data_IF_404389158859
#
_entry.id   IF_404389158859
#
_cell.length_a   1.000
_cell.length_b   1.000
_cell.length_c   1.000
_cell.angle_alpha   90.00
_cell.angle_beta   90.00
_cell.angle_gamma   90.00
#
_symmetry.space_group_name_H-M   'P 1'
#
loop_
_entity.id
_entity.type
_entity.pdbx_description
1 polymer ?
#
# COMPACT_ATOMS: atom_id res chain seq x y z
N UNK A 1 3.23 10.96 18.36
CA UNK A 1 2.39 9.72 17.92
C UNK A 1 1.46 9.60 18.11
N UNK A 2 0.32 9.59 16.90
CA UNK A 2 -0.99 9.06 16.96
C UNK A 2 -1.37 7.85 16.25
N UNK A 3 -1.21 7.03 17.28
CA UNK A 3 -1.29 5.60 17.55
C UNK A 3 -2.97 4.70 17.11
N UNK A 4 -3.74 5.97 16.54
CA UNK A 4 -4.78 5.08 15.95
C UNK A 4 -4.70 5.98 14.69
N UNK A 5 -4.93 4.47 14.03
CA UNK A 5 -5.31 4.72 12.03
C UNK A 5 -6.67 3.80 12.15
N UNK A 6 -7.31 4.97 11.54
CA UNK A 6 -8.59 4.52 10.22
C UNK A 6 -8.30 3.41 9.61
N UNK A 7 -9.37 2.99 9.18
CA UNK A 7 -9.28 2.08 8.45
C UNK A 7 -9.27 2.56 6.55
N UNK A 8 -9.67 3.74 6.69
CA UNK A 8 -9.19 4.58 5.46
C UNK A 8 -7.65 5.09 5.37
N UNK A 9 -7.10 5.02 6.48
CA UNK A 9 -5.78 5.64 6.77
C UNK A 9 -5.17 4.48 6.43
N UNK A 10 -5.26 3.23 6.65
CA UNK A 10 -4.58 1.86 6.13
C UNK A 10 -4.79 1.33 4.80
N UNK A 11 -6.01 1.92 4.06
CA UNK A 11 -6.54 1.78 2.80
C UNK A 11 -5.11 2.33 1.85
N UNK A 12 -5.28 4.12 2.10
CA UNK A 12 -4.31 4.91 1.70
C UNK A 12 -3.27 4.36 2.02
N UNK A 13 -2.36 3.90 2.62
CA UNK A 13 -0.91 3.68 3.16
C UNK A 13 -0.74 2.14 1.90
N UNK A 14 -1.95 1.49 2.07
CA UNK A 14 -1.83 0.22 1.04
C UNK A 14 -1.76 1.26 -0.61
N UNK A 15 -2.44 1.90 -1.17
CA UNK A 15 -2.75 2.96 -2.45
C UNK A 15 -1.14 3.11 -2.51
N UNK A 16 -0.19 3.93 -1.34
CA UNK A 16 0.82 3.85 -2.17
C UNK A 16 1.84 3.28 -2.52
N UNK A 17 1.98 1.63 -1.13
CA UNK A 17 2.61 0.74 -1.73
C UNK A 17 2.11 0.33 -3.22
N UNK A 18 1.20 0.45 -3.28
CA UNK A 18 0.98 -0.47 -4.26
C UNK A 18 0.83 0.86 -5.94
N UNK A 19 1.68 2.45 -5.55
CA UNK A 19 1.47 3.17 -6.40
C UNK A 19 2.04 2.92 -7.75
N UNK A 20 3.57 2.67 -7.07
CA UNK A 20 4.65 1.96 -8.48
C UNK A 20 4.47 0.71 -9.05
N UNK A 21 3.72 -0.25 -8.37
CA UNK A 21 3.62 -1.32 -9.58
C UNK A 21 2.52 -1.53 -10.23
N UNK A 22 1.19 -0.47 -9.79
CA UNK A 22 0.25 0.15 -11.14
C UNK A 22 0.75 0.80 -12.03
N UNK A 23 1.55 2.20 -11.42
CA UNK A 23 2.11 2.73 -12.27
C UNK A 23 3.02 2.57 -13.72
N UNK A 24 3.96 1.34 -13.08
CA UNK A 24 4.89 0.31 -14.14
C UNK A 24 3.70 -0.14 -15.10
N UNK A 25 2.69 -0.95 -14.65
CA UNK A 25 1.91 -1.48 -15.61
C UNK A 25 0.98 -0.86 -16.64
N UNK A 26 0.62 0.77 -15.96
CA UNK A 26 0.02 1.66 -16.76
C UNK A 26 1.15 2.38 -17.89
N UNK A 27 2.08 2.45 -17.85
CA UNK A 27 3.07 3.42 -18.51
C UNK A 27 4.00 1.82 -19.50
N UNK A 28 4.37 0.83 -18.89
CA UNK A 28 5.42 -0.42 -19.73
C UNK A 28 4.12 -1.13 -20.38
N UNK A 29 2.69 -1.53 -20.17
CA UNK A 29 2.25 -2.87 -20.45
C UNK A 29 2.25 -4.05 -19.71
N UNK A 30 3.76 -4.04 -19.02
CA UNK A 30 4.27 -5.26 -18.36
C UNK A 30 4.67 -4.72 -16.63
N UNK A 31 4.71 -5.81 -15.98
CA UNK A 31 5.18 -5.79 -14.62
C UNK A 31 6.69 -6.74 -14.14
N UNK A 32 7.36 -5.85 -13.70
CA UNK A 32 8.96 -6.49 -13.26
C UNK A 32 8.64 -6.88 -11.89
N UNK A 33 9.80 -7.62 -11.47
CA UNK A 33 10.18 -8.00 -10.42
C UNK A 33 10.36 -6.53 -9.03
N UNK A 34 10.28 -5.61 -9.15
CA UNK A 34 11.00 -4.67 -8.58
C UNK A 34 10.01 -4.51 -7.47
N UNK A 35 8.73 -4.08 -7.65
CA UNK A 35 7.47 -3.64 -7.06
C UNK A 35 7.49 -5.19 -5.85
N UNK A 36 7.82 -6.22 -5.77
CA UNK A 36 7.69 -7.12 -4.80
C UNK A 36 7.41 -6.82 -3.34
N UNK A 37 8.75 -5.70 -3.03
CA UNK A 37 8.78 -5.47 -1.51
C UNK A 37 7.54 -4.64 -1.28
N UNK A 38 7.13 -4.09 -2.01
CA UNK A 38 5.80 -2.98 -1.70
C UNK A 38 4.35 -4.10 -1.67
N UNK A 39 4.14 -4.86 -2.43
CA UNK A 39 3.35 -5.64 -2.81
C UNK A 39 3.55 -6.51 -1.67
N UNK A 40 4.17 -6.83 -0.50
CA UNK A 40 4.46 -7.79 0.38
C UNK A 40 3.63 -7.35 1.24
N UNK A 41 4.58 -5.74 1.68
CA UNK A 41 3.95 -4.92 2.60
C UNK A 41 2.53 -4.93 2.58
N UNK A 42 2.10 -4.27 1.28
CA UNK A 42 0.48 -4.09 1.16
C UNK A 42 -0.35 -5.59 1.86
N UNK A 43 0.06 -6.38 1.37
CA UNK A 43 -0.51 -7.47 2.01
C UNK A 43 -0.25 -8.38 3.05
N UNK A 44 0.49 -8.00 3.97
CA UNK A 44 0.98 -7.91 5.28
C UNK A 44 -0.51 -6.73 5.95
N UNK A 45 -0.13 -5.48 5.81
CA UNK A 45 -1.17 -4.59 5.87
C UNK A 45 -2.76 -5.04 5.96
N UNK A 46 -3.13 -5.38 4.77
CA UNK A 46 -4.63 -5.85 4.79
C UNK A 46 -4.46 -6.98 5.22
N UNK A 47 -3.48 -8.25 5.56
CA UNK A 47 -3.63 -9.20 6.89
C UNK A 47 -3.82 -8.95 8.09
N UNK A 48 -3.05 -7.72 8.94
CA UNK A 48 -3.22 -6.79 9.31
C UNK A 48 -5.03 -6.07 9.78
N UNK A 49 -5.06 -5.59 8.83
CA UNK A 49 -6.44 -4.76 8.80
C UNK A 49 -7.59 -6.29 9.33
N UNK A 50 -7.84 -7.28 9.16
CA UNK A 50 -8.60 -7.96 9.24
C UNK A 50 -8.05 -9.12 10.04
N UNK A 51 -7.02 -9.57 10.30
CA UNK A 51 -6.35 -10.37 11.74
C UNK A 51 -6.28 -9.72 13.05
N UNK A 52 -5.74 -8.68 13.21
CA UNK A 52 -5.30 -8.14 14.40
C UNK A 52 -6.39 -6.79 14.53
N UNK A 53 -6.93 -5.99 13.24
CA UNK A 53 -7.76 -4.59 13.93
C UNK A 53 -9.01 -5.22 13.62
N UNK A 54 -9.46 -5.98 12.93
CA UNK A 54 -11.20 -6.49 12.88
C UNK A 54 -12.03 -5.70 11.93
N UNK A 55 -11.51 -5.46 10.77
CA UNK A 55 -11.61 -4.59 9.72
C UNK A 55 -12.36 -5.18 8.90
N UNK A 56 -12.86 -6.20 8.81
CA UNK A 56 -13.52 -7.11 8.19
C UNK A 56 -14.92 -6.90 8.15
N UNK A 57 -16.03 -6.69 7.42
CA UNK A 57 -17.61 -6.65 7.77
C UNK A 57 -17.87 -8.56 7.65
N UNK A 58 -17.23 -9.28 7.06
CA UNK A 58 -17.39 -10.69 7.43
C UNK A 58 -17.20 -11.53 8.50
N UNK A 59 -16.19 -11.04 8.96
CA UNK A 59 -15.14 -11.67 9.94
C UNK A 59 -15.80 -10.94 11.14
N UNK A 60 -16.38 -9.61 11.49
CA UNK A 60 -16.59 -8.89 12.23
C UNK A 60 -15.19 -8.47 13.44
N UNK A 61 -15.10 -7.57 14.30
CA UNK A 61 -14.44 -6.66 15.38
C UNK A 61 -13.71 -7.94 15.73
N UNK A 62 -13.32 -8.96 15.43
CA UNK A 62 -12.17 -10.26 16.39
C UNK A 62 -10.90 -10.38 15.98
N UNK A 63 -9.98 -10.12 16.75
CA UNK A 63 -8.89 -10.75 16.93
C UNK A 63 -8.41 -12.16 16.67
N UNK A 64 -7.70 -12.18 15.40
CA UNK A 64 -7.03 -13.73 14.92
C UNK A 64 -5.34 -13.48 15.21
N UNK A 65 -5.03 -14.67 16.67
CA UNK A 65 -3.93 -13.96 17.11
C UNK A 65 -3.05 -15.36 16.59
N UNK A 66 -1.67 -15.17 16.49
CA UNK A 66 -0.63 -16.19 16.73
C UNK A 66 -0.32 -16.29 18.07
N UNK A 67 -0.52 -17.49 18.79
CA UNK A 67 -0.08 -17.47 20.11
C UNK A 67 1.46 -17.52 19.86
N UNK A 68 2.53 -16.83 19.96
CA UNK A 68 4.16 -17.05 20.32
C UNK A 68 4.71 -15.53 21.38
N UNK A 69 4.07 -15.57 22.29
CA UNK A 69 4.91 -14.72 23.10
C UNK A 69 4.86 -13.51 23.57
N UNK A 70 4.99 -12.64 24.54
CA UNK A 70 4.95 -10.92 24.91
C UNK A 70 5.85 -10.51 23.96
N UNK A 71 5.20 -10.06 22.63
CA UNK A 71 6.33 -9.29 22.16
C UNK A 71 6.58 -7.91 22.29
N UNK A 72 6.73 -7.27 23.12
CA UNK A 72 6.86 -6.04 24.23
C UNK A 72 8.19 -5.79 24.78
N UNK A 73 9.19 -6.76 23.25
CA UNK A 73 10.89 -5.60 23.34
C UNK A 73 11.02 -6.62 21.81
N UNK A 74 10.35 -5.99 20.74
CA UNK A 74 10.89 -5.80 18.88
C UNK A 74 11.23 -5.09 18.85
N UNK A 75 12.35 -4.36 18.92
CA UNK A 75 12.79 -2.70 18.63
C UNK A 75 13.01 -2.83 17.21
N UNK A 76 12.07 -3.22 16.44
CA UNK A 76 11.75 -3.27 14.77
C UNK A 76 10.19 -4.20 14.14
N UNK A 77 9.85 -3.72 12.94
CA UNK A 77 8.68 -4.31 12.94
C UNK A 77 8.09 -5.86 13.29
N UNK A 78 6.86 -5.55 13.76
CA UNK A 78 6.59 -6.71 14.61
C UNK A 78 5.76 -7.87 13.85
N UNK A 79 6.54 -8.09 12.42
CA UNK A 79 5.40 -8.63 11.54
C UNK A 79 5.94 -10.13 11.26
N UNK A 80 7.20 -10.21 11.63
CA UNK A 80 7.65 -11.77 11.25
C UNK A 80 6.78 -12.92 11.51
N UNK A 81 5.94 -13.43 11.13
CA UNK A 81 4.80 -14.17 10.93
C UNK A 81 5.79 -15.79 10.86
N UNK A 82 5.59 -16.55 12.04
CA UNK A 82 6.00 -17.95 11.90
C UNK A 82 5.43 -18.95 13.34
N UNK A 83 3.67 -18.54 13.22
CA UNK A 83 3.16 -18.73 14.44
C UNK A 83 1.96 -19.89 13.91
N UNK A 84 1.76 -21.31 13.86
CA UNK A 84 0.86 -21.68 14.02
C UNK A 84 -0.59 -21.33 13.92
N UNK A 85 -1.77 -21.35 13.40
CA UNK A 85 -2.86 -20.76 12.94
C UNK A 85 -4.11 -21.86 14.16
N UNK A 86 -4.50 -21.03 14.88
CA UNK A 86 -5.57 -20.37 16.12
C UNK A 86 -6.69 -20.73 15.01
N UNK A 87 -7.05 -20.88 14.28
CA UNK A 87 -8.25 -20.25 13.57
C UNK A 87 -8.95 -22.21 12.37
N UNK A 88 -10.20 -22.38 12.25
CA UNK A 88 -10.31 -23.46 11.26
C UNK A 88 -9.79 -23.14 10.30
N UNK A 89 -9.65 -24.20 8.75
CA UNK A 89 -9.16 -23.83 8.16
C UNK A 89 -10.52 -22.56 6.75
N UNK A 90 -12.19 -23.00 7.11
CA UNK A 90 -13.00 -21.96 6.80
C UNK A 90 -12.56 -20.68 7.10
N UNK A 91 -12.53 -20.18 8.36
CA UNK A 91 -11.70 -18.89 8.81
C UNK A 91 -10.08 -18.59 8.10
N UNK A 92 -9.58 -19.52 7.51
CA UNK A 92 -8.34 -18.88 6.84
C UNK A 92 -8.59 -19.00 5.50
N UNK A 93 -9.43 -19.91 5.19
CA UNK A 93 -10.31 -19.01 3.53
C UNK A 93 -10.66 -17.97 3.96
N UNK A 94 -11.68 -17.52 4.61
CA UNK A 94 -11.86 -16.38 5.15
C UNK A 94 -11.40 -15.67 4.99
N UNK A 95 -10.38 -15.52 5.85
CA UNK A 95 -9.60 -14.29 6.16
C UNK A 95 -8.85 -14.01 4.72
N UNK A 96 -8.15 -14.97 3.97
CA UNK A 96 -7.55 -14.44 2.48
C UNK A 96 -7.86 -14.03 1.67
N UNK A 97 -9.52 -14.33 1.63
CA UNK A 97 -10.58 -13.84 0.69
C UNK A 97 -10.68 -12.35 0.93
N UNK A 98 -11.02 -12.27 2.24
CA UNK A 98 -10.91 -10.55 2.79
C UNK A 98 -9.71 -9.71 2.42
N UNK A 99 -8.56 -9.85 2.68
CA UNK A 99 -6.91 -9.63 2.54
C UNK A 99 -7.07 -9.48 0.83
N UNK A 100 -7.35 -10.53 0.05
CA UNK A 100 -7.54 -10.46 -1.56
C UNK A 100 -8.10 -9.65 -1.73
N UNK A 101 -9.41 -9.07 -1.24
CA UNK A 101 -10.46 -8.18 -1.65
C UNK A 101 -10.09 -6.58 -0.91
N UNK A 102 -9.04 -6.74 -0.30
CA UNK A 102 -8.61 -5.15 0.60
C UNK A 102 -7.48 -4.93 -0.98
N UNK A 103 -7.07 -5.55 -1.33
CA UNK A 103 -5.65 -5.43 -2.20
C UNK A 103 -6.36 -5.24 -3.58
N UNK A 104 -7.23 -5.75 -3.96
CA UNK A 104 -7.25 -5.76 -5.31
C UNK A 104 -8.28 -4.48 -5.62
N UNK A 105 -9.20 -3.76 -4.26
CA UNK A 105 -10.34 -3.24 -4.31
C UNK A 105 -9.47 -1.61 -4.53
N UNK A 106 -8.52 -2.03 -3.74
CA UNK A 106 -6.86 -0.70 -3.84
C UNK A 106 -6.30 -0.55 -4.88
N UNK A 107 -5.42 -1.82 -5.54
CA UNK A 107 -5.35 -1.53 -7.00
C UNK A 107 -6.05 -1.01 -7.77
N UNK A 108 -7.45 -1.76 -7.60
CA UNK A 108 -8.23 -0.76 -9.03
C UNK A 108 -8.45 0.98 -8.50
N UNK A 109 -8.53 1.27 -7.39
CA UNK A 109 -8.97 2.52 -6.86
C UNK A 109 -7.68 3.41 -7.06
N UNK A 110 -6.34 2.64 -7.29
CA UNK A 110 -5.00 3.62 -7.47
C UNK A 110 -4.64 3.38 -8.80
N UNK A 111 -5.32 2.62 -9.57
CA UNK A 111 -5.62 2.50 -10.96
C UNK A 111 -6.12 3.46 -11.96
N UNK A 112 -7.35 3.57 -11.15
CA UNK A 112 -8.32 4.29 -11.53
C UNK A 112 -7.41 5.74 -11.62
N UNK A 113 -7.36 6.26 -10.83
CA UNK A 113 -6.00 7.19 -10.06
C UNK A 113 -5.43 8.16 -11.20
N UNK A 114 -4.89 7.00 -11.46
CA UNK A 114 -2.78 6.86 -12.39
C UNK A 114 -3.15 7.24 -13.65
N UNK A 115 -4.53 6.53 -13.81
CA UNK A 115 -5.17 6.29 -15.13
C UNK A 115 -5.67 8.04 -15.46
N UNK A 116 -6.18 8.38 -14.32
CA UNK A 116 -6.67 9.65 -14.86
C UNK A 116 -5.78 11.01 -14.82
N UNK A 117 -4.31 10.44 -14.13
CA UNK A 117 -3.30 11.26 -14.27
C UNK A 117 -2.75 10.85 -14.91
N UNK A 118 -2.70 10.37 -15.87
CA UNK A 118 -1.16 9.55 -16.63
C UNK A 118 -0.80 10.92 -17.46
N UNK A 119 -1.04 11.79 -18.09
CA UNK A 119 0.00 12.50 -18.38
C UNK A 119 0.87 12.90 -16.97
N UNK A 120 0.22 13.36 -16.17
CA UNK A 120 0.92 14.39 -14.89
C UNK A 120 2.25 13.06 -14.64
N UNK A 121 1.41 11.72 -14.61
CA UNK A 121 2.76 10.30 -14.52
C UNK A 121 4.26 10.56 -15.46
N UNK A 122 3.68 10.46 -16.59
CA UNK A 122 4.49 10.41 -17.83
C UNK A 122 5.85 12.01 -17.59
N UNK A 123 4.84 13.02 -17.53
CA UNK A 123 5.90 14.50 -17.43
C UNK A 123 6.73 14.07 -16.01
N UNK A 124 6.51 13.80 -14.83
CA UNK A 124 6.75 13.76 -13.58
C UNK A 124 8.42 12.80 -13.69
N UNK A 125 8.08 11.30 -14.76
CA UNK A 125 9.39 10.24 -14.80
C UNK A 125 10.11 11.38 -15.90
N UNK A 126 9.16 12.18 -16.99
CA UNK A 126 10.54 12.61 -17.57
C UNK A 126 11.53 13.87 -17.31
N UNK A 127 11.05 14.10 -16.07
CA UNK A 127 11.18 15.11 -15.52
C UNK A 127 12.64 14.93 -14.81
N UNK A 128 12.13 13.63 -13.56
CA UNK A 128 12.95 12.66 -13.01
C UNK A 128 14.06 11.82 -13.98
N UNK A 129 14.19 12.00 -15.47
CA UNK A 129 15.16 11.35 -16.08
C UNK A 129 16.17 12.47 -15.96
N UNK A 130 16.06 13.52 -16.03
CA UNK A 130 16.77 14.50 -16.41
C UNK A 130 17.23 14.98 -15.11
N UNK A 131 16.71 15.30 -14.14
CA UNK A 131 17.09 15.98 -12.81
C UNK A 131 17.74 15.33 -11.61
N UNK A 132 17.05 13.71 -11.85
CA UNK A 132 17.40 12.39 -10.96
C UNK A 132 16.45 12.83 -9.40
N UNK A 133 15.66 13.70 -9.58
CA UNK A 133 15.23 14.39 -7.87
C UNK A 133 13.93 15.25 -8.70
N UNK A 134 12.76 15.31 -7.87
CA UNK A 134 11.51 16.47 -7.46
C UNK A 134 11.55 16.50 -6.58
N UNK A 135 11.23 18.09 -6.20
CA UNK A 135 11.06 18.66 -5.01
C UNK A 135 9.42 18.63 -4.40
N UNK A 136 9.17 18.65 -3.48
CA UNK A 136 7.51 18.66 -3.03
C UNK A 136 7.17 20.35 -3.67
N UNK A 137 7.89 21.22 -3.86
CA UNK A 137 7.30 22.33 -4.56
C UNK A 137 6.60 22.29 -5.82
N UNK A 138 8.03 21.41 -6.58
CA UNK A 138 8.14 21.48 -8.08
C UNK A 138 7.33 20.34 -8.36
N UNK A 139 6.72 18.99 -7.61
CA UNK A 139 5.31 18.02 -7.53
C UNK A 139 4.03 18.74 -7.34
N UNK A 140 3.68 19.67 -6.61
CA UNK A 140 2.87 20.63 -6.60
C UNK A 140 2.45 21.51 -7.97
N UNK A 141 3.22 21.74 -8.15
CA UNK A 141 3.29 22.14 -9.59
C UNK A 141 2.85 21.61 -10.56
N UNK A 142 3.58 20.36 -10.97
CA UNK A 142 2.99 19.37 -11.68
C UNK A 142 2.20 18.86 -11.34
N UNK A 143 1.47 18.47 -10.19
CA UNK A 143 0.08 18.06 -10.01
C UNK A 143 -1.09 18.82 -10.33
N UNK A 144 -0.47 20.33 -10.11
CA UNK A 144 -1.53 21.53 -10.66
C UNK A 144 -1.61 21.62 -11.86
N UNK A 145 -1.09 21.31 -12.74
CA UNK A 145 -0.78 21.27 -14.32
C UNK A 145 -0.12 23.15 -14.02
N UNK A 146 0.76 23.80 -13.35
CA UNK A 146 1.26 24.34 -13.17
C UNK A 146 3.00 24.23 -14.00
N UNK A 147 3.27 25.78 -14.15
CA UNK A 147 4.53 25.51 -14.70
C UNK A 147 5.63 25.25 -13.19
N UNK A 148 6.72 24.37 -13.58
CA UNK A 148 7.64 24.35 -12.82
C UNK A 148 8.22 25.78 -11.95
N UNK A 149 8.29 25.66 -10.83
CA UNK A 149 9.71 26.88 -10.53
C UNK A 149 10.97 27.32 -10.69
N UNK A 150 11.18 28.24 -10.91
CA UNK A 150 12.74 28.43 -11.43
C UNK A 150 13.55 27.70 -10.06
N UNK A 151 14.23 26.57 -10.39
CA UNK A 151 15.42 26.22 -9.07
C UNK A 151 16.15 27.73 -9.15
N UNK A 152 16.20 27.46 -7.39
CA UNK A 152 16.96 28.22 -7.04
C UNK A 152 18.37 27.53 -6.65
N UNK A 153 19.22 27.34 -7.64
CA UNK A 153 20.78 27.16 -7.50
C UNK A 153 21.10 27.87 -6.04
#
# INVERSE_FOLDING_TARGET
DRYLLRRSELEDRIAVLLGGHVAEELVYGELSTGGHNDLERATQLARAMVTRFGMSERLGPLAFGENGGPGFLRRGFPWDGGGEREYSEDTARAIDAEVRGIVEQTYDRVRSLLGAKKDTLLRAAEILKRRETLEGEELRHLLAGEPLPVSQS
#
